data_IF_590199897372
#
_entry.id   IF_590199897372
#
_cell.length_a   1.000
_cell.length_b   1.000
_cell.length_c   1.000
_cell.angle_alpha   90.00
_cell.angle_beta   90.00
_cell.angle_gamma   90.00
#
_symmetry.space_group_name_H-M   'P 1'
#
loop_
_entity.id
_entity.type
_entity.pdbx_description
1 polymer ?
#
# COMPACT_ATOMS: atom_id res chain seq x y z
N UNK A 1 8.27 0.10 11.70
CA UNK A 1 7.54 -1.15 11.50
C UNK A 1 5.84 -1.53 11.83
N UNK A 2 5.20 -2.29 10.71
CA UNK A 2 3.78 -2.21 10.18
C UNK A 2 3.21 -3.46 10.31
N UNK A 3 2.21 -3.78 10.75
CA UNK A 3 1.13 -4.94 10.62
C UNK A 3 0.37 -4.60 10.48
N UNK A 4 -0.16 -5.82 9.02
CA UNK A 4 -1.40 -5.61 8.44
C UNK A 4 -2.19 -6.83 9.16
N UNK A 5 -3.39 -6.00 9.39
CA UNK A 5 -4.34 -7.47 10.10
C UNK A 5 -5.32 -7.31 8.98
N UNK A 6 -6.15 -8.50 8.85
CA UNK A 6 -7.24 -8.44 7.56
C UNK A 6 -8.40 -9.30 8.47
N UNK A 7 -10.03 -8.90 7.98
CA UNK A 7 -10.67 -9.54 8.84
C UNK A 7 -12.08 -9.43 7.97
N UNK A 8 -12.75 -10.28 7.73
CA UNK A 8 -14.17 -10.20 7.41
C UNK A 8 -15.23 -8.51 7.73
N UNK A 9 -15.54 -8.21 6.68
CA UNK A 9 -16.66 -6.97 7.00
C UNK A 9 -17.54 -6.65 8.16
N UNK A 10 -18.33 -7.86 8.10
CA UNK A 10 -19.54 -8.50 9.07
C UNK A 10 -18.54 -8.45 10.56
N UNK A 11 -17.82 -9.17 10.72
CA UNK A 11 -17.13 -9.42 11.90
C UNK A 11 -16.81 -8.46 12.59
N UNK A 12 -15.94 -7.13 11.40
CA UNK A 12 -15.47 -6.02 12.09
C UNK A 12 -16.26 -5.24 12.60
N UNK A 13 -17.55 -5.02 12.28
CA UNK A 13 -18.80 -4.47 12.03
C UNK A 13 -19.43 -4.57 12.99
N UNK A 14 -19.48 -5.85 13.95
CA UNK A 14 -19.97 -6.30 14.76
C UNK A 14 -19.11 -6.50 16.21
N UNK A 15 -17.82 -5.99 16.32
CA UNK A 15 -17.21 -6.26 17.12
C UNK A 15 -16.10 -4.52 16.75
N UNK A 16 -16.37 -3.95 16.19
CA UNK A 16 -15.92 -2.35 16.11
C UNK A 16 -16.10 -1.36 17.17
N UNK A 17 -16.87 -1.24 18.02
CA UNK A 17 -16.76 -1.20 19.81
C UNK A 17 -16.17 -1.27 20.13
N UNK A 18 -15.39 -2.74 20.46
CA UNK A 18 -14.48 -3.35 21.17
C UNK A 18 -12.91 -2.62 20.41
N UNK A 19 -12.77 -2.90 19.19
CA UNK A 19 -11.63 -2.13 18.48
C UNK A 19 -11.38 -0.92 18.90
N UNK A 20 -12.75 -0.04 19.09
CA UNK A 20 -12.04 1.18 19.50
C UNK A 20 -12.17 1.96 21.14
N UNK A 21 -12.48 1.23 21.68
CA UNK A 21 -12.39 0.65 23.13
C UNK A 21 -10.88 0.74 23.42
N UNK A 22 -10.15 -0.28 22.62
CA UNK A 22 -8.70 -0.56 22.59
C UNK A 22 -8.03 0.73 22.39
N UNK A 23 -8.12 1.15 21.26
CA UNK A 23 -7.32 2.41 20.73
C UNK A 23 -7.74 3.83 21.74
N UNK A 24 -9.10 4.21 22.15
CA UNK A 24 -8.41 4.61 23.25
C UNK A 24 -8.19 4.56 24.39
N UNK A 25 -7.85 3.52 25.07
CA UNK A 25 -6.94 2.87 26.43
C UNK A 25 -6.09 3.24 26.03
N UNK A 26 -5.65 2.95 25.03
CA UNK A 26 -3.55 3.48 24.47
C UNK A 26 -3.50 4.65 23.92
N UNK A 27 -4.57 5.92 24.07
CA UNK A 27 -4.55 6.94 23.77
C UNK A 27 -4.41 7.27 22.29
N UNK A 28 -4.92 6.77 21.66
CA UNK A 28 -5.07 7.16 19.84
C UNK A 28 -6.47 7.65 19.70
N UNK A 29 -5.66 9.09 19.13
CA UNK A 29 -7.04 9.91 19.18
C UNK A 29 -7.44 9.80 17.04
N UNK A 30 -8.29 9.89 16.94
CA UNK A 30 -9.22 9.47 15.57
C UNK A 30 -8.62 10.94 14.56
N UNK A 31 -8.07 10.98 13.87
CA UNK A 31 -7.64 11.37 12.79
C UNK A 31 -7.61 11.51 11.42
N UNK A 32 -8.69 10.75 11.28
CA UNK A 32 -8.91 10.15 9.80
C UNK A 32 -10.34 10.50 9.27
N UNK A 33 -10.38 10.44 7.75
CA UNK A 33 -11.24 11.26 7.16
C UNK A 33 -12.53 10.14 6.75
N UNK A 34 -13.56 10.43 6.15
CA UNK A 34 -14.51 9.56 5.72
C UNK A 34 -14.42 8.17 4.85
N UNK A 35 -13.52 8.40 4.14
CA UNK A 35 -12.62 7.54 3.25
C UNK A 35 -11.67 6.78 4.11
N UNK A 36 -10.64 7.01 5.02
CA UNK A 36 -9.66 6.59 5.52
C UNK A 36 -9.91 6.84 6.82
N UNK A 37 -10.03 5.67 7.81
CA UNK A 37 -10.14 6.04 9.26
C UNK A 37 -8.65 5.59 10.00
N UNK A 38 -8.10 6.58 10.20
CA UNK A 38 -6.64 6.91 11.10
C UNK A 38 -6.76 7.07 12.60
N UNK A 39 -6.26 6.34 13.41
CA UNK A 39 -6.23 6.57 14.64
C UNK A 39 -4.89 6.87 14.80
N UNK A 40 -4.34 7.37 15.56
CA UNK A 40 -2.60 8.57 15.57
C UNK A 40 -2.65 8.65 16.97
N UNK A 41 -1.12 8.73 17.79
CA UNK A 41 -0.96 9.05 18.76
C UNK A 41 0.92 9.40 18.52
N UNK A 42 1.54 10.04 19.33
CA UNK A 42 2.90 10.68 19.13
C UNK A 42 3.82 9.48 18.64
N UNK A 43 3.44 8.15 18.96
CA UNK A 43 4.30 7.10 18.56
C UNK A 43 4.09 5.86 17.60
N UNK A 44 2.82 5.90 17.60
CA UNK A 44 2.21 4.53 16.75
C UNK A 44 0.68 5.20 15.99
N UNK A 45 0.33 4.84 15.19
CA UNK A 45 -0.58 4.94 14.49
C UNK A 45 -1.48 3.38 13.91
N UNK A 46 -2.66 3.86 13.43
CA UNK A 46 -3.64 2.67 12.92
C UNK A 46 -4.60 3.26 11.89
N UNK A 47 -4.53 2.61 10.55
CA UNK A 47 -4.94 3.05 9.90
C UNK A 47 -6.49 1.80 9.41
N UNK A 48 -7.33 1.92 9.45
CA UNK A 48 -8.55 0.72 8.94
C UNK A 48 -8.85 1.23 7.50
N UNK A 49 -9.03 0.45 6.88
CA UNK A 49 -9.57 0.66 5.08
C UNK A 49 -10.41 -0.13 5.14
N UNK A 50 -11.49 -0.42 4.35
CA UNK A 50 -12.45 -1.15 4.36
C UNK A 50 -13.02 -0.93 2.93
N UNK A 51 -13.11 -2.25 2.25
CA UNK A 51 -13.14 -2.53 0.84
C UNK A 51 -14.80 -3.15 0.82
N UNK A 52 -15.78 -2.63 0.14
CA UNK A 52 -17.20 -2.50 0.17
C UNK A 52 -17.78 -2.29 -1.13
N UNK A 53 -18.43 -3.37 -1.19
CA UNK A 53 -18.94 -3.57 -2.80
C UNK A 53 -20.18 -2.65 -3.05
N UNK A 54 -20.06 -1.86 -3.89
CA UNK A 54 -20.90 -0.97 -3.88
C UNK A 54 -22.13 -1.86 -4.73
N UNK A 55 -22.27 -2.81 -5.33
CA UNK A 55 -23.63 -3.27 -5.65
C UNK A 55 -24.33 -3.90 -4.70
N UNK A 56 -23.74 -4.05 -3.75
CA UNK A 56 -24.86 -5.03 -2.39
C UNK A 56 -24.66 -3.74 -1.03
N UNK A 57 -23.67 -2.97 -1.44
CA UNK A 57 -23.80 -1.63 -0.26
C UNK A 57 -22.92 -2.40 1.31
N UNK A 58 -22.45 -3.62 0.83
CA UNK A 58 -21.94 -4.04 2.29
C UNK A 58 -20.35 -3.95 1.98
N UNK A 59 -19.86 -3.58 3.89
CA UNK A 59 -18.43 -4.11 3.90
C UNK A 59 -18.11 -5.96 3.51
N UNK A 60 -17.52 -5.81 2.56
CA UNK A 60 -17.08 -7.37 2.53
C UNK A 60 -15.97 -7.54 3.05
N UNK A 61 -14.39 -6.63 3.37
CA UNK A 61 -13.20 -6.54 3.88
C UNK A 61 -13.06 -5.65 4.79
N UNK A 62 -12.42 -5.55 5.99
CA UNK A 62 -11.46 -5.00 6.83
C UNK A 62 -10.11 -4.92 7.19
N UNK A 63 -9.41 -4.20 6.22
CA UNK A 63 -8.02 -4.43 6.62
C UNK A 63 -7.74 -3.02 7.78
N UNK A 64 -6.79 -3.87 8.26
CA UNK A 64 -6.20 -2.82 9.56
C UNK A 64 -4.81 -2.89 9.36
N UNK A 65 -4.04 -1.45 9.13
CA UNK A 65 -2.51 -1.56 9.63
C UNK A 65 -2.43 -0.56 10.60
N UNK A 66 -1.50 -1.40 11.29
CA UNK A 66 -0.96 -0.66 12.57
C UNK A 66 0.58 -0.44 11.71
N UNK A 67 1.03 0.80 12.47
CA UNK A 67 2.43 1.00 12.12
C UNK A 67 2.69 1.89 13.09
N UNK A 68 4.27 1.76 13.64
CA UNK A 68 4.92 2.35 15.11
C UNK A 68 6.83 1.97 14.42
N UNK A 69 7.19 3.18 15.44
CA UNK A 69 8.93 2.25 15.63
C UNK A 69 8.75 1.50 16.37
N UNK A 70 8.45 0.81 17.35
CA UNK A 70 8.62 0.00 18.19
C UNK A 70 7.32 -1.33 18.45
N UNK A 71 7.71 -2.19 18.60
CA UNK A 71 6.78 -3.12 19.12
C UNK A 71 6.05 -2.88 20.82
N UNK A 72 4.67 -2.08 20.54
CA UNK A 72 3.85 -1.59 21.57
C UNK A 72 3.33 -2.91 22.26
N UNK A 73 2.38 -2.66 23.32
CA UNK A 73 1.43 -3.56 23.99
C UNK A 73 0.29 -3.14 23.38
N UNK A 74 -0.25 -2.13 22.43
CA UNK A 74 -1.22 -1.69 21.67
C UNK A 74 -1.23 -3.43 20.48
N UNK A 75 -0.12 -3.33 20.32
CA UNK A 75 0.11 -4.25 18.68
C UNK A 75 -0.22 -5.67 18.64
N UNK A 76 -0.25 -6.37 20.51
CA UNK A 76 -0.64 -7.58 21.21
C UNK A 76 -2.33 -7.44 21.14
N UNK A 77 -2.70 -6.58 21.88
CA UNK A 77 -4.28 -5.98 22.20
C UNK A 77 -4.84 -6.05 20.86
N UNK A 78 -4.44 -5.62 19.84
CA UNK A 78 -5.09 -5.31 18.35
C UNK A 78 -5.11 -6.96 17.73
N UNK A 79 -3.82 -7.46 18.12
CA UNK A 79 -3.53 -9.00 17.57
C UNK A 79 -4.50 -9.88 18.43
N UNK A 80 -4.24 -9.96 19.49
CA UNK A 80 -5.49 -10.81 20.21
C UNK A 80 -6.91 -10.37 19.75
N UNK A 81 -7.37 -9.56 19.67
CA UNK A 81 -8.48 -9.13 19.42
C UNK A 81 -8.76 -9.68 17.98
N UNK A 82 -7.95 -9.30 17.25
CA UNK A 82 -8.14 -9.88 15.51
C UNK A 82 -8.52 -11.21 15.54
N UNK A 83 -7.49 -12.05 16.13
CA UNK A 83 -7.79 -13.34 16.03
C UNK A 83 -9.12 -13.94 17.08
N UNK A 84 -9.46 -13.29 18.05
CA UNK A 84 -10.49 -13.55 18.76
C UNK A 84 -11.92 -13.05 17.70
N UNK A 85 -11.88 -12.10 16.87
CA UNK A 85 -13.16 -12.11 15.94
C UNK A 85 -12.57 -13.24 14.31
N UNK A 86 -12.07 -13.45 14.35
CA UNK A 86 -11.57 -14.88 13.25
C UNK A 86 -10.65 -14.21 12.01
N UNK A 87 -10.09 -13.15 12.48
CA UNK A 87 -9.68 -12.62 11.36
C UNK A 87 -7.59 -13.00 11.72
N UNK A 88 -6.84 -12.91 10.41
CA UNK A 88 -5.77 -13.15 10.62
C UNK A 88 -5.08 -12.04 10.35
N UNK A 89 -3.63 -12.22 10.59
CA UNK A 89 -2.75 -10.71 10.36
C UNK A 89 -1.50 -11.21 10.54
N UNK A 90 -0.66 -10.53 9.77
CA UNK A 90 0.94 -10.93 9.73
C UNK A 90 1.78 -9.37 9.91
N UNK A 91 3.37 -9.44 10.38
CA UNK A 91 4.13 -8.39 10.38
C UNK A 91 4.66 -8.21 8.97
N UNK A 92 3.85 -7.32 8.61
CA UNK A 92 4.20 -6.62 7.02
C UNK A 92 5.30 -6.02 6.95
N UNK A 93 6.29 -7.01 6.34
CA UNK A 93 7.80 -6.26 6.14
C UNK A 93 7.69 -5.16 5.41
N UNK A 94 8.92 -4.17 5.62
CA UNK A 94 9.20 -2.54 5.16
C UNK A 94 9.29 -2.88 3.76
N UNK A 95 8.76 -3.70 2.76
CA UNK A 95 8.59 -4.10 1.51
C UNK A 95 7.44 -4.17 0.83
N UNK A 96 6.23 -3.95 1.38
CA UNK A 96 4.84 -3.90 1.14
C UNK A 96 4.76 -2.28 0.65
N UNK A 97 5.00 -1.65 -0.35
CA UNK A 97 5.19 -0.44 -0.92
C UNK A 97 3.37 0.34 -0.55
N UNK A 98 3.13 1.24 -0.17
CA UNK A 98 1.93 2.24 0.33
C UNK A 98 1.12 2.27 -1.31
N UNK A 99 0.23 1.92 -1.41
CA UNK A 99 -0.49 2.03 -2.49
C UNK A 99 0.06 3.63 -3.05
N UNK A 100 -0.29 4.51 -2.39
CA UNK A 100 -0.15 5.61 -3.12
C UNK A 100 1.06 6.19 -3.56
N UNK A 101 2.39 5.20 -2.81
CA UNK A 101 3.61 5.03 -3.10
C UNK A 101 3.89 4.07 -4.44
N UNK A 102 3.14 3.48 -4.61
CA UNK A 102 2.70 2.44 -6.06
C UNK A 102 2.35 3.62 -7.23
N UNK A 103 1.35 4.14 -7.00
CA UNK A 103 0.89 5.56 -7.63
C UNK A 103 1.50 6.38 -8.15
N UNK A 104 2.61 7.29 -6.84
CA UNK A 104 3.52 8.12 -7.40
C UNK A 104 4.56 7.44 -7.66
N UNK A 105 4.91 5.89 -7.89
CA UNK A 105 6.24 5.82 -8.95
C UNK A 105 5.85 5.48 -10.21
N UNK A 106 4.38 4.97 -10.51
CA UNK A 106 3.55 4.60 -11.59
C UNK A 106 3.60 5.76 -12.26
N UNK A 107 3.52 7.20 -11.67
CA UNK A 107 3.14 8.38 -12.44
C UNK A 107 4.44 8.58 -13.37
N UNK A 108 5.74 8.48 -12.24
CA UNK A 108 6.39 9.01 -12.41
C UNK A 108 7.79 8.59 -13.21
N UNK A 109 7.20 7.02 -13.61
CA UNK A 109 7.45 6.17 -14.54
C UNK A 109 6.98 5.95 -15.78
N UNK A 110 5.74 6.62 -15.93
CA UNK A 110 4.67 6.71 -17.13
C UNK A 110 5.28 8.08 -17.84
N UNK A 111 5.57 9.42 -16.96
CA UNK A 111 6.48 10.40 -17.82
C UNK A 111 8.32 10.29 -18.21
N UNK A 112 8.58 9.44 -17.47
CA UNK A 112 9.91 8.95 -17.62
C UNK A 112 9.88 8.05 -19.20
N UNK A 113 9.02 7.24 -19.18
CA UNK A 113 8.20 6.15 -20.22
C UNK A 113 8.36 7.25 -21.52
N UNK A 114 7.69 8.20 -21.29
CA UNK A 114 6.88 8.99 -22.47
C UNK A 114 8.42 9.97 -22.84
N UNK A 115 9.61 9.94 -22.10
CA UNK A 115 10.61 10.61 -23.33
C UNK A 115 11.92 9.63 -23.30
N UNK A 116 11.72 8.37 -22.60
CA UNK A 116 12.54 8.01 -23.31
C UNK A 116 12.51 6.79 -23.92
N UNK A 117 10.90 5.92 -23.98
CA UNK A 117 10.64 4.79 -24.80
C UNK A 117 10.95 5.28 -26.52
N UNK A 118 11.88 4.05 -26.88
CA UNK A 118 12.09 4.29 -27.97
C UNK A 118 10.81 4.30 -28.57
N UNK A 119 10.69 5.08 -29.87
CA UNK A 119 9.79 4.86 -31.13
C UNK A 119 9.48 3.91 -31.91
N UNK A 120 9.59 2.28 -31.79
CA UNK A 120 10.09 1.33 -32.62
C UNK A 120 8.96 1.99 -34.35
N UNK A 121 8.22 2.52 -34.33
CA UNK A 121 7.24 2.72 -35.41
C UNK A 121 8.11 4.00 -35.98
N UNK A 122 8.26 4.95 -35.93
CA UNK A 122 9.23 6.06 -36.18
C UNK A 122 10.57 5.45 -37.04
N UNK A 123 11.12 4.81 -35.64
CA UNK A 123 12.46 4.01 -36.22
C UNK A 123 12.36 3.35 -37.68
N UNK A 124 11.10 2.34 -37.72
CA UNK A 124 11.28 1.54 -38.46
C UNK A 124 11.04 2.69 -39.78
N UNK A 125 10.14 3.64 -39.86
CA UNK A 125 10.15 4.45 -40.84
C UNK A 125 11.18 5.41 -41.23
N UNK A 126 12.12 5.50 -40.46
CA UNK A 126 13.47 5.75 -40.56
C UNK A 126 14.39 5.09 -41.76
N UNK A 127 14.06 3.76 -41.65
CA UNK A 127 15.06 2.68 -42.50
C UNK A 127 15.80 2.08 -41.23
N UNK A 128 15.84 2.52 -39.70
CA UNK A 128 16.81 1.64 -38.89
C UNK A 128 16.42 0.04 -39.17
N UNK A 129 17.54 -1.14 -39.04
CA UNK A 129 17.53 -2.09 -39.14
C UNK A 129 16.64 -2.42 -37.72
N UNK A 130 15.75 -3.57 -38.04
CA UNK A 130 15.13 -4.32 -36.66
C UNK A 130 15.89 -4.41 -35.59
N UNK A 131 17.05 -5.13 -35.64
CA UNK A 131 18.04 -5.54 -35.26
C UNK A 131 19.00 -4.59 -34.00
N UNK A 132 18.59 -3.43 -34.32
CA UNK A 132 18.85 -2.34 -33.60
C UNK A 132 17.83 -1.82 -32.54
N UNK A 133 16.84 -1.77 -33.45
CA UNK A 133 15.08 -1.50 -32.58
C UNK A 133 15.18 -2.35 -31.65
N UNK A 134 15.13 -3.89 -31.77
CA UNK A 134 14.89 -4.53 -30.96
C UNK A 134 15.97 -4.38 -29.82
N UNK A 135 17.15 -4.10 -30.12
CA UNK A 135 18.34 -3.79 -28.98
C UNK A 135 17.62 -2.58 -28.08
N UNK A 136 17.40 -1.05 -28.45
CA UNK A 136 16.94 -0.19 -28.30
C UNK A 136 16.04 -0.67 -27.29
N UNK A 137 15.01 -1.23 -27.93
CA UNK A 137 13.59 -1.43 -27.14
C UNK A 137 14.19 -2.36 -25.66
N UNK A 138 15.18 -3.26 -25.79
CA UNK A 138 15.50 -4.35 -25.02
C UNK A 138 16.25 -3.48 -23.82
N UNK A 139 17.37 -2.48 -24.42
CA UNK A 139 17.55 -1.81 -23.86
C UNK A 139 16.85 -0.77 -22.28
N UNK A 140 16.16 -0.31 -23.26
CA UNK A 140 14.91 0.55 -22.60
C UNK A 140 14.39 -0.15 -21.63
N UNK A 141 13.73 -1.35 -21.59
CA UNK A 141 13.21 -2.25 -20.55
C UNK A 141 14.08 -2.40 -19.80
N UNK A 142 15.46 -2.49 -19.92
CA UNK A 142 16.07 -2.97 -18.78
C UNK A 142 16.49 -1.34 -17.94
N UNK A 143 16.62 -0.28 -18.50
CA UNK A 143 16.61 0.96 -17.94
C UNK A 143 15.51 1.15 -17.19
N UNK A 144 13.83 0.32 -17.91
CA UNK A 144 12.48 1.11 -16.87
C UNK A 144 12.90 0.42 -15.73
N UNK A 145 13.34 -1.03 -15.61
CA UNK A 145 13.60 -2.19 -14.31
C UNK A 145 14.68 -1.41 -13.39
N UNK A 146 15.15 -0.81 -14.03
CA UNK A 146 16.49 0.08 -12.87
C UNK A 146 15.74 0.94 -12.56
N UNK A 147 15.37 1.74 -13.09
CA UNK A 147 14.35 3.06 -12.86
C UNK A 147 13.09 2.67 -12.14
N UNK A 148 12.62 1.90 -12.44
CA UNK A 148 11.29 1.82 -11.13
C UNK A 148 11.86 1.18 -10.30
N UNK A 149 13.17 0.47 -9.94
CA UNK A 149 13.69 0.26 -8.46
C UNK A 149 14.60 1.18 -7.63
N UNK A 150 15.18 2.68 -8.70
CA UNK A 150 15.46 3.44 -8.22
C UNK A 150 14.55 4.14 -7.80
N UNK A 151 13.11 4.69 -8.29
CA UNK A 151 12.05 4.99 -8.16
C UNK A 151 10.92 4.63 -6.84
N UNK A 152 11.62 3.48 -6.54
CA UNK A 152 10.59 2.62 -5.04
C UNK A 152 12.01 2.77 -3.96
N UNK A 153 12.77 2.98 -4.56
CA UNK A 153 13.83 3.15 -3.19
C UNK A 153 13.81 4.39 -3.27
N UNK A 154 14.27 5.43 -3.80
CA UNK A 154 14.04 7.18 -3.08
C UNK A 154 12.72 7.40 -2.32
N UNK A 155 11.10 6.53 -3.18
CA UNK A 155 10.28 7.03 -2.32
C UNK A 155 10.09 6.21 -0.61
N UNK A 156 11.63 5.28 -0.52
CA UNK A 156 11.88 5.24 0.94
C UNK A 156 11.72 6.28 1.87
N UNK A 157 11.08 6.72 2.70
CA UNK A 157 11.50 7.39 3.73
C UNK A 157 12.30 6.57 4.93
N UNK A 158 13.50 7.53 5.20
CA UNK A 158 14.66 7.00 6.02
C UNK A 158 14.02 7.63 7.62
#
# INVERSE_FOLDING_TARGET
MRFRFTLDGASYSKNKDAFKVILKRHGLGFRGSRDTFVWSSRSESVTATFERDEDRDVTVRADLLWQSRKKTPLLNEIKEWVWSVGGHGGEEDDTAPDPASGEAVDRELAIWDAVHRPDAERLRREGRPEAWIDRDVKDWKRKRVEKKRELAAGFRPS
#
